data_IF_448065163992
#
_entry.id   IF_448065163992
#
_cell.length_a   1.000
_cell.length_b   1.000
_cell.length_c   1.000
_cell.angle_alpha   90.00
_cell.angle_beta   90.00
_cell.angle_gamma   90.00
#
_symmetry.space_group_name_H-M   'P 1'
#
loop_
_entity.id
_entity.type
_entity.pdbx_description
1 polymer ?
#
# COMPACT_ATOMS: atom_id res chain seq x y z
N UNK A 1 0.88 13.87 13.57
CA UNK A 1 0.67 12.21 14.02
C UNK A 1 -0.16 11.72 13.71
N UNK A 2 -1.77 11.70 14.66
CA UNK A 2 -2.73 11.18 14.45
C UNK A 2 -3.07 10.67 12.91
N UNK A 3 -3.29 11.57 12.33
CA UNK A 3 -3.15 11.32 10.72
C UNK A 3 -2.66 10.12 10.16
N UNK A 4 -1.19 10.06 10.20
CA UNK A 4 -0.36 8.96 9.65
C UNK A 4 -0.77 7.63 10.46
N UNK A 5 -0.88 7.67 12.25
CA UNK A 5 -1.41 6.52 12.44
C UNK A 5 -3.00 5.90 12.27
N UNK A 6 -3.80 7.01 11.62
CA UNK A 6 -5.37 6.53 11.35
C UNK A 6 -4.76 5.99 9.84
N UNK A 7 -4.50 6.63 8.65
CA UNK A 7 -4.25 6.18 7.80
C UNK A 7 -3.66 4.75 7.36
N UNK A 8 -2.71 4.62 8.50
CA UNK A 8 -1.78 2.84 8.67
C UNK A 8 -3.05 1.98 9.32
N UNK A 9 -3.94 2.51 10.23
CA UNK A 9 -5.49 1.35 10.38
C UNK A 9 -6.24 1.44 9.39
N UNK A 10 -6.41 2.12 8.52
CA UNK A 10 -6.98 2.30 7.16
C UNK A 10 -7.01 1.30 5.99
N UNK A 11 -5.33 1.49 5.96
CA UNK A 11 -5.08 0.42 5.41
C UNK A 11 -4.49 -1.33 5.93
N UNK A 12 -4.42 -0.96 7.41
CA UNK A 12 -5.06 -2.93 7.77
C UNK A 12 -5.98 -3.02 7.73
N UNK A 13 -6.78 -1.80 7.84
CA UNK A 13 -8.31 -2.39 7.54
C UNK A 13 -8.55 -3.18 6.53
N UNK A 14 -8.20 -2.13 5.23
CA UNK A 14 -7.93 -2.82 4.15
C UNK A 14 -7.41 -4.03 3.51
N UNK A 15 -6.02 -4.36 4.20
CA UNK A 15 -5.55 -5.99 4.30
C UNK A 15 -6.12 -7.11 5.34
N UNK A 16 -7.05 -6.58 6.25
CA UNK A 16 -8.02 -7.50 7.07
C UNK A 16 -9.14 -7.76 6.01
N UNK A 17 -9.99 -6.79 5.28
CA UNK A 17 -11.08 -7.31 4.22
C UNK A 17 -10.82 -7.60 3.17
N UNK A 18 -9.26 -7.47 2.52
CA UNK A 18 -9.14 -8.42 1.45
C UNK A 18 -8.10 -9.43 1.95
N UNK A 19 -7.96 -10.02 2.98
CA UNK A 19 -7.70 -11.14 3.37
C UNK A 19 -8.80 -12.18 3.39
N UNK A 20 -9.87 -11.31 4.30
CA UNK A 20 -11.29 -12.02 3.86
C UNK A 20 -11.63 -12.43 2.47
N UNK A 21 -11.59 -11.60 1.65
CA UNK A 21 -12.19 -11.67 0.45
C UNK A 21 -10.83 -12.93 -0.58
N UNK A 22 -9.88 -12.77 -0.39
CA UNK A 22 -8.52 -14.06 -0.43
C UNK A 22 -9.21 -15.27 -0.04
N UNK A 23 -9.14 -15.16 1.16
CA UNK A 23 -9.72 -16.73 1.93
C UNK A 23 -11.19 -17.55 0.98
N UNK A 24 -12.42 -16.27 0.70
CA UNK A 24 -13.13 -16.80 0.25
C UNK A 24 -12.74 -16.68 -1.17
N UNK A 25 -12.07 -16.19 -1.97
CA UNK A 25 -11.55 -16.44 -3.41
C UNK A 25 -11.00 -17.73 -3.49
N UNK A 26 -10.28 -18.49 -2.89
CA UNK A 26 -9.09 -19.39 -2.71
C UNK A 26 -10.68 -20.82 -2.83
N UNK A 27 -11.38 -20.90 -2.80
CA UNK A 27 -12.57 -21.79 -2.83
C UNK A 27 -13.33 -21.84 -3.92
N UNK A 28 -13.09 -20.68 -4.79
CA UNK A 28 -13.91 -20.55 -6.27
C UNK A 28 -13.68 -20.67 -7.12
N UNK A 29 -14.46 -20.93 -8.22
CA UNK A 29 -13.50 -20.85 -9.67
C UNK A 29 -13.01 -19.75 -9.95
N UNK A 30 -11.91 -19.41 -10.80
CA UNK A 30 -11.69 -18.68 -11.64
C UNK A 30 -12.49 -18.17 -12.05
N UNK A 31 -11.84 -16.33 -12.01
CA UNK A 31 -13.33 -15.47 -12.68
C UNK A 31 -14.63 -15.05 -11.54
N UNK A 32 -14.20 -15.36 -10.48
CA UNK A 32 -15.39 -15.26 -9.53
C UNK A 32 -15.13 -14.06 -9.05
N UNK A 33 -16.08 -13.26 -9.19
CA UNK A 33 -16.30 -11.85 -8.66
C UNK A 33 -15.04 -11.04 -9.77
N UNK A 34 -14.90 -11.48 -10.82
CA UNK A 34 -13.63 -11.23 -12.27
C UNK A 34 -12.79 -10.87 -11.55
N UNK A 35 -12.23 -11.44 -10.85
CA UNK A 35 -10.85 -11.71 -10.03
C UNK A 35 -10.18 -12.40 -11.31
N UNK A 36 -9.43 -12.16 -11.63
CA UNK A 36 -8.32 -12.97 -12.62
C UNK A 36 -7.25 -13.67 -12.56
N UNK A 37 -6.37 -12.69 -11.28
CA UNK A 37 -5.04 -13.44 -10.59
C UNK A 37 -5.32 -13.50 -9.08
N UNK A 38 -5.36 -14.64 -8.28
CA UNK A 38 -5.57 -14.49 -6.97
C UNK A 38 -4.12 -13.87 -6.56
N UNK A 39 -3.06 -14.46 -7.32
CA UNK A 39 -1.72 -13.82 -6.58
C UNK A 39 -1.68 -12.67 -6.40
N UNK A 40 -2.00 -11.47 -7.45
CA UNK A 40 -2.11 -9.94 -6.99
C UNK A 40 -2.90 -9.82 -5.49
N UNK A 41 -4.23 -10.26 -5.80
CA UNK A 41 -4.90 -9.61 -4.83
C UNK A 41 -3.93 -10.32 -3.20
N UNK A 42 -3.65 -11.62 -3.66
CA UNK A 42 -2.53 -11.46 -2.19
C UNK A 42 -1.35 -10.99 -2.07
N UNK A 43 -1.03 -10.49 -3.18
CA UNK A 43 -0.15 -9.60 -2.95
C UNK A 43 -0.21 -7.93 -2.54
N UNK A 44 -1.71 -7.81 -2.94
CA UNK A 44 -2.16 -5.94 -2.55
C UNK A 44 -2.38 -6.74 -1.14
N UNK A 45 -2.97 -7.37 -0.48
CA UNK A 45 -3.72 -7.93 0.70
C UNK A 45 -2.37 -7.81 1.50
N UNK A 46 -0.97 -8.01 1.10
CA UNK A 46 -0.09 -8.54 2.17
C UNK A 46 0.83 -6.63 2.01
N UNK A 47 0.92 -5.90 0.79
CA UNK A 47 1.14 -4.48 0.62
C UNK A 47 0.10 -4.11 1.82
N UNK A 48 -0.50 -4.01 1.54
CA UNK A 48 -1.68 -2.90 2.37
C UNK A 48 -1.53 -3.26 4.26
N UNK A 49 -1.23 -4.50 4.49
CA UNK A 49 -0.68 -5.07 6.14
C UNK A 49 0.55 -4.44 6.11
N UNK A 50 1.67 -4.00 5.08
CA UNK A 50 3.28 -3.87 5.72
C UNK A 50 3.22 -2.67 5.66
N UNK A 51 2.55 -1.92 4.65
CA UNK A 51 2.51 -0.19 4.54
C UNK A 51 1.89 0.01 5.88
N UNK A 52 0.23 -0.09 5.98
CA UNK A 52 -0.49 -0.04 7.18
C UNK A 52 0.44 -0.12 8.50
N UNK A 53 1.48 -1.03 8.96
CA UNK A 53 2.18 -1.80 9.79
C UNK A 53 3.05 -0.22 9.93
N UNK A 54 3.56 -0.18 9.16
CA UNK A 54 4.82 1.05 8.34
C UNK A 54 4.00 2.05 8.91
N UNK A 55 3.16 2.74 8.54
CA UNK A 55 2.50 4.09 8.48
C UNK A 55 2.14 3.89 10.13
N UNK A 56 1.24 3.24 10.59
CA UNK A 56 1.10 2.93 12.45
C UNK A 56 2.50 3.47 13.22
N UNK A 57 3.36 2.68 12.93
CA UNK A 57 4.56 2.55 13.48
C UNK A 57 5.33 4.06 13.59
N UNK A 58 5.09 4.99 12.01
CA UNK A 58 5.68 5.90 11.89
C UNK A 58 5.30 7.02 12.79
N UNK A 59 3.93 6.60 12.62
CA UNK A 59 2.80 7.68 13.35
C UNK A 59 3.06 7.89 14.97
N UNK A 60 3.46 6.29 15.78
CA UNK A 60 3.68 6.40 16.95
C UNK A 60 4.89 7.00 17.50
N UNK A 61 6.20 6.77 16.17
CA UNK A 61 7.40 6.85 17.04
C UNK A 61 7.84 8.49 17.45
N UNK A 62 8.11 9.49 16.18
CA UNK A 62 8.13 10.71 16.91
C UNK A 62 7.25 11.85 15.76
N UNK A 63 7.80 12.63 15.47
CA UNK A 63 6.78 13.81 14.95
C UNK A 63 7.59 14.08 13.25
N UNK A 64 7.34 13.32 12.27
CA UNK A 64 7.57 13.74 10.99
C UNK A 64 7.39 15.04 10.53
N UNK A 65 8.33 15.60 9.30
CA UNK A 65 7.67 16.56 8.85
C UNK A 65 6.14 16.52 7.97
N UNK A 66 5.25 17.26 7.57
CA UNK A 66 3.97 17.05 7.07
C UNK A 66 4.12 16.26 5.44
N UNK A 67 5.09 17.11 4.91
CA UNK A 67 5.78 16.77 3.59
C UNK A 67 6.18 15.50 3.38
N UNK A 68 6.89 14.95 4.20
CA UNK A 68 7.06 13.40 4.07
C UNK A 68 6.12 12.16 4.64
N UNK A 69 4.95 12.54 5.42
CA UNK A 69 4.02 11.75 6.26
C UNK A 69 3.03 12.13 4.92
N UNK A 70 2.25 13.18 4.08
CA UNK A 70 1.83 12.97 2.46
C UNK A 70 2.34 11.84 1.58
N UNK A 71 3.93 12.42 1.22
CA UNK A 71 4.09 11.05 0.42
C UNK A 71 4.16 10.15 0.79
N UNK A 72 4.02 9.29 2.00
CA UNK A 72 4.43 8.21 2.56
C UNK A 72 2.53 7.77 2.61
N UNK A 73 1.68 7.99 3.04
CA UNK A 73 -0.05 8.08 2.59
C UNK A 73 0.08 8.09 1.71
N UNK A 74 0.52 8.53 0.32
CA UNK A 74 -0.47 9.11 -0.87
C UNK A 74 0.32 7.85 -1.48
N UNK A 75 1.67 7.93 -1.52
CA UNK A 75 2.33 6.72 -2.34
C UNK A 75 1.91 5.27 -1.82
N UNK A 76 1.86 5.10 -0.60
CA UNK A 76 1.63 4.07 -0.08
C UNK A 76 0.12 3.34 -0.15
N UNK A 77 -0.80 4.30 -0.12
CA UNK A 77 -1.91 3.80 -0.25
C UNK A 77 -2.40 3.73 -1.71
N UNK A 78 -1.64 4.18 -2.58
CA UNK A 78 -1.41 3.76 -4.16
C UNK A 78 -1.05 2.40 -4.61
N UNK A 79 0.42 2.47 -4.20
CA UNK A 79 1.10 0.98 -4.21
C UNK A 79 0.25 -0.02 -3.99
N UNK A 80 -0.29 0.17 -2.73
CA UNK A 80 -1.34 -1.45 -2.13
C UNK A 80 -2.96 -1.47 -2.70
N UNK A 81 -3.29 -0.32 -3.33
CA UNK A 81 -4.36 -0.56 -3.98
C UNK A 81 -4.22 -1.12 -5.63
N UNK A 82 -3.27 -0.15 -6.11
CA UNK A 82 -2.77 -0.35 -7.19
C UNK A 82 -2.27 -2.13 -7.66
N UNK A 83 -1.88 -2.35 -6.63
CA UNK A 83 -1.18 -3.92 -6.64
C UNK A 83 -2.38 -4.93 -6.30
N UNK A 84 -3.41 -4.40 -5.09
CA UNK A 84 -4.51 -5.62 -5.49
C UNK A 84 -5.50 -5.38 -6.73
N UNK A 85 -5.31 -4.25 -7.17
CA UNK A 85 -6.04 -3.83 -8.25
C UNK A 85 -5.77 -5.16 -9.89
N UNK A 86 -4.34 -5.16 -9.56
CA UNK A 86 -3.83 -5.68 -10.77
C UNK A 86 -5.16 -7.18 -10.72
N UNK A 87 -5.24 -7.60 -9.30
CA UNK A 87 -6.24 -8.78 -9.64
C UNK A 87 -7.19 -9.19 -10.38
N UNK A 88 -7.70 -7.63 -10.94
CA UNK A 88 -9.14 -7.38 -11.82
C UNK A 88 -8.22 -7.21 -13.37
N UNK A 89 -7.29 -6.27 -13.36
CA UNK A 89 -6.69 -5.66 -14.25
C UNK A 89 -5.32 -5.90 -14.44
N UNK A 90 -5.01 -7.11 -14.69
CA UNK A 90 -3.66 -7.46 -14.30
C UNK A 90 -2.94 -6.71 -15.80
N UNK A 91 -3.12 -6.89 -16.90
CA UNK A 91 -2.45 -5.76 -17.93
C UNK A 91 -2.12 -4.36 -17.61
N UNK A 92 -2.71 -3.56 -16.07
CA UNK A 92 -3.16 -2.21 -16.17
C UNK A 92 -1.81 -1.37 -16.10
N UNK A 93 -0.68 -2.00 -15.46
CA UNK A 93 0.43 -1.28 -15.88
C UNK A 93 1.28 -1.39 -17.32
N UNK A 94 1.52 -2.70 -17.60
CA UNK A 94 1.70 -2.87 -19.13
C UNK A 94 0.96 -2.15 -20.13
N UNK A 95 -0.13 -1.89 -19.93
CA UNK A 95 -1.31 -1.14 -20.86
C UNK A 95 -0.92 0.55 -21.28
N UNK A 96 -0.48 1.08 -20.43
CA UNK A 96 0.13 2.40 -20.81
C UNK A 96 1.36 2.91 -20.04
N UNK A 97 2.12 3.55 -20.82
CA UNK A 97 3.15 4.30 -20.30
C UNK A 97 3.20 4.99 -18.98
N UNK A 98 1.96 5.58 -18.88
CA UNK A 98 1.77 6.62 -17.47
C UNK A 98 1.32 5.64 -16.73
N UNK A 99 0.62 4.33 -16.78
CA UNK A 99 0.62 3.64 -15.38
C UNK A 99 1.93 3.33 -15.20
N UNK A 100 2.66 2.75 -15.83
CA UNK A 100 4.53 2.62 -15.52
C UNK A 100 4.87 3.37 -14.65
N UNK A 101 4.91 4.73 -15.67
CA UNK A 101 5.83 5.77 -14.55
C UNK A 101 4.78 6.25 -13.27
N UNK A 102 3.04 6.20 -13.16
CA UNK A 102 3.02 5.98 -11.40
C UNK A 102 3.17 5.21 -10.78
N UNK A 103 2.89 3.76 -11.25
CA UNK A 103 3.74 2.85 -10.49
C UNK A 103 5.04 3.09 -9.88
N UNK A 104 6.28 3.13 -10.76
CA UNK A 104 7.31 3.45 -10.88
C UNK A 104 7.58 4.77 -9.52
N UNK A 105 7.20 5.91 -9.62
CA UNK A 105 6.69 6.80 -9.50
C UNK A 105 6.35 6.90 -7.84
N UNK A 106 5.37 5.55 -7.45
CA UNK A 106 4.72 5.53 -6.09
C UNK A 106 5.57 5.02 -5.30
N UNK A 107 5.95 3.65 -5.94
CA UNK A 107 7.27 3.29 -5.15
C UNK A 107 8.19 3.81 -4.50
N UNK A 108 8.97 4.77 -5.65
CA UNK A 108 9.90 5.12 -5.32
C UNK A 108 10.12 6.32 -4.71
N UNK A 109 8.66 6.80 -4.62
CA UNK A 109 8.87 7.88 -3.64
C UNK A 109 8.43 7.63 -2.30
N UNK A 110 7.46 6.41 -2.35
CA UNK A 110 7.20 5.66 -1.41
C UNK A 110 8.90 5.33 -0.27
N UNK A 111 9.59 4.73 -1.18
CA UNK A 111 10.95 4.37 -0.52
C UNK A 111 11.97 5.29 -0.19
N UNK A 112 11.89 6.84 -1.06
CA UNK A 112 12.68 7.86 -0.46
C UNK A 112 11.98 8.39 0.40
N UNK A 113 10.68 8.56 0.93
CA UNK A 113 10.00 8.70 1.64
C UNK A 113 9.94 8.25 3.27
N UNK A 114 10.28 6.70 3.01
CA UNK A 114 10.66 6.25 4.21
C UNK A 114 11.75 6.20 5.09
N UNK A 115 12.96 6.39 3.68
CA UNK A 115 14.08 6.70 4.00
C UNK A 115 14.57 8.49 4.73
N UNK A 116 13.85 9.33 4.10
CA UNK A 116 13.80 9.96 5.06
C UNK A 116 13.08 10.45 6.54
N UNK A 117 11.79 9.63 6.36
CA UNK A 117 11.14 9.47 7.66
C UNK A 117 12.47 8.95 8.80
N UNK A 118 13.13 7.74 8.34
CA UNK A 118 14.06 7.61 9.34
C UNK A 118 15.50 8.21 9.81
N UNK A 119 15.70 8.96 9.03
CA UNK A 119 16.52 9.72 8.95
C UNK A 119 15.88 11.07 10.06
N UNK A 120 15.45 11.40 9.68
CA UNK A 120 14.34 12.55 11.01
C UNK A 120 14.13 12.31 11.96
N UNK A 121 13.86 10.68 12.20
CA UNK A 121 13.51 10.27 13.69
C UNK A 121 15.13 9.83 13.76
N UNK A 122 16.48 9.85 13.51
CA UNK A 122 17.26 9.93 14.39
C UNK A 122 18.25 11.05 14.37
N UNK A 123 17.91 12.19 13.84
CA UNK A 123 18.12 13.10 13.60
C UNK A 123 17.53 14.24 14.96
N UNK A 124 16.23 13.40 15.77
CA UNK A 124 15.22 14.06 16.47
C UNK A 124 15.43 13.15 17.62
N UNK A 125 15.82 12.35 17.76
CA UNK A 125 16.20 11.69 19.33
C UNK A 125 17.70 12.29 19.66
#
# INVERSE_FOLDING_TARGET
MKFLTQAGLVLLSIGGLSGMLLYVALDKPKGWLAIKQTSRLRQGHVDALIIGTILLALGALAPLPMSISWVLVISGFYTSLATGALAWWPDWATKSRLGWWIDFGSLSSFALAMTAAMISSFATA
#
